data_IF_216400123324
#
_entry.id   IF_216400123324
#
_cell.length_a   1.000
_cell.length_b   1.000
_cell.length_c   1.000
_cell.angle_alpha   90.00
_cell.angle_beta   90.00
_cell.angle_gamma   90.00
#
_symmetry.space_group_name_H-M   'P 1'
#
loop_
_entity.id
_entity.type
_entity.pdbx_description
1 polymer ?
#
# COMPACT_ATOMS: atom_id res chain seq x y z
N UNK A 1 18.80 16.95 8.49
CA UNK A 1 17.92 15.84 8.06
C UNK A 1 17.13 16.75 8.11
N UNK A 2 16.12 15.25 7.58
CA UNK A 2 14.80 15.69 7.35
C UNK A 2 13.73 14.82 8.41
N UNK A 3 12.85 16.01 9.13
CA UNK A 3 12.04 15.50 9.91
C UNK A 3 10.57 15.04 9.50
N UNK A 4 9.92 14.11 9.97
CA UNK A 4 8.47 13.31 9.53
C UNK A 4 7.68 13.84 10.34
N UNK A 5 6.33 14.41 10.05
CA UNK A 5 5.37 14.48 11.29
C UNK A 5 4.12 14.06 10.53
N UNK A 6 3.46 13.03 11.14
CA UNK A 6 2.09 12.09 10.27
C UNK A 6 0.89 12.05 10.54
N UNK A 7 -0.03 12.69 9.97
CA UNK A 7 -1.09 12.80 10.13
C UNK A 7 -1.99 11.35 10.22
N UNK A 8 -2.32 11.06 10.91
CA UNK A 8 -2.60 9.70 10.94
C UNK A 8 -4.26 9.40 10.58
N UNK A 9 -4.25 8.46 9.75
CA UNK A 9 -5.65 7.79 8.85
C UNK A 9 -5.99 6.77 10.03
N UNK A 10 -7.10 6.55 10.31
CA UNK A 10 -7.51 5.21 11.15
C UNK A 10 -8.60 3.88 10.79
N UNK A 11 -8.05 2.55 11.20
CA UNK A 11 -8.88 1.26 10.47
C UNK A 11 -10.28 1.61 10.86
N UNK A 12 -10.68 2.34 12.03
CA UNK A 12 -12.06 2.33 12.19
C UNK A 12 -13.22 3.63 11.15
N UNK A 13 -12.22 4.44 10.37
CA UNK A 13 -13.15 5.05 9.57
C UNK A 13 -12.27 4.37 7.93
N UNK A 14 -12.25 2.96 8.14
CA UNK A 14 -11.87 2.76 6.69
C UNK A 14 -10.42 3.42 6.07
N UNK A 15 -9.30 3.94 7.02
CA UNK A 15 -8.25 4.69 6.49
C UNK A 15 -8.65 6.02 5.87
N UNK A 16 -9.61 6.68 5.70
CA UNK A 16 -9.77 7.89 4.96
C UNK A 16 -9.03 8.94 5.59
N UNK A 17 -8.76 9.88 4.37
CA UNK A 17 -8.13 11.02 4.31
C UNK A 17 -8.53 11.79 5.77
N UNK A 18 -7.26 12.06 6.65
CA UNK A 18 -7.73 13.16 7.82
C UNK A 18 -8.55 14.28 7.67
N UNK A 19 -8.57 14.54 8.79
CA UNK A 19 -9.36 16.31 8.49
C UNK A 19 -8.81 17.54 7.39
N UNK A 20 -8.73 18.57 7.25
CA UNK A 20 -7.83 19.77 7.01
C UNK A 20 -7.49 20.14 8.18
N UNK A 21 -8.29 19.90 9.32
CA UNK A 21 -7.59 20.60 10.80
C UNK A 21 -6.40 19.80 11.35
N UNK A 22 -6.27 18.65 11.19
CA UNK A 22 -5.33 17.92 11.36
C UNK A 22 -3.68 18.04 10.52
N UNK A 23 -4.29 17.67 9.36
CA UNK A 23 -2.80 18.95 8.62
C UNK A 23 -2.92 20.43 9.00
N UNK A 24 -3.27 21.10 9.23
CA UNK A 24 -3.51 22.28 9.58
C UNK A 24 -2.42 22.38 11.34
N UNK A 25 -3.37 21.57 11.99
CA UNK A 25 -2.13 21.40 13.44
C UNK A 25 -0.49 21.18 13.17
N UNK A 26 -0.63 20.06 12.04
CA UNK A 26 0.74 19.47 11.48
C UNK A 26 1.72 20.20 10.87
N UNK A 27 0.95 20.95 10.06
CA UNK A 27 1.78 22.50 9.20
C UNK A 27 2.40 23.31 9.99
N UNK A 28 4.05 23.54 9.86
CA UNK A 28 4.37 24.83 10.48
C UNK A 28 5.37 25.60 9.44
N UNK A 29 5.97 26.88 9.84
CA UNK A 29 6.80 27.33 8.87
C UNK A 29 8.20 27.05 8.12
N UNK A 30 8.70 25.84 8.81
CA UNK A 30 9.70 24.80 8.43
C UNK A 30 8.64 23.48 7.99
N UNK A 31 7.31 23.37 7.61
CA UNK A 31 6.79 22.32 6.78
C UNK A 31 7.46 22.71 5.28
N UNK A 32 7.80 21.54 4.14
CA UNK A 32 8.09 21.78 2.84
C UNK A 32 7.20 21.03 2.18
N UNK A 33 6.80 19.89 2.27
CA UNK A 33 5.99 19.03 1.61
C UNK A 33 5.27 18.36 2.22
N UNK A 34 4.43 17.71 1.68
CA UNK A 34 3.17 16.56 1.96
C UNK A 34 3.20 15.26 1.22
N UNK A 35 3.76 13.83 1.60
CA UNK A 35 3.40 12.85 0.90
C UNK A 35 3.01 12.17 1.33
N UNK A 36 2.29 11.27 0.35
CA UNK A 36 1.02 10.43 -0.15
C UNK A 36 1.42 9.08 -0.42
N UNK A 37 0.88 8.00 -0.69
CA UNK A 37 1.12 7.21 -1.66
C UNK A 37 -0.56 6.70 -1.76
N UNK A 38 -1.21 6.74 -3.24
CA UNK A 38 -2.06 6.43 -3.77
C UNK A 38 -2.13 5.98 -4.99
N UNK A 39 -3.03 4.57 -4.74
CA UNK A 39 -3.58 4.08 -3.89
C UNK A 39 -2.53 3.33 -2.82
N UNK A 40 -2.99 3.68 -1.43
CA UNK A 40 -2.04 2.93 -0.63
C UNK A 40 -1.71 1.99 -0.21
N UNK A 41 0.02 2.05 0.23
CA UNK A 41 0.97 1.05 0.57
C UNK A 41 0.81 1.24 2.16
N UNK A 42 0.06 0.74 3.49
CA UNK A 42 -0.06 -0.38 3.78
C UNK A 42 -1.81 -0.55 3.32
N UNK A 43 -2.78 0.34 3.29
CA UNK A 43 -3.97 0.31 4.23
C UNK A 43 -4.39 -0.14 2.31
N UNK A 44 -4.45 -0.13 1.62
CA UNK A 44 -5.52 -0.44 0.10
C UNK A 44 -6.20 1.24 0.03
N UNK A 45 -5.94 1.75 0.77
CA UNK A 45 -6.80 3.04 0.97
C UNK A 45 -6.74 3.68 -0.55
N UNK A 46 -7.58 4.73 -1.23
CA UNK A 46 -8.02 5.16 -2.50
C UNK A 46 -8.47 6.35 -2.19
N UNK A 47 -7.78 7.34 -2.09
CA UNK A 47 -8.24 8.86 -2.31
C UNK A 47 -9.44 9.10 -3.20
N UNK A 48 -10.39 9.68 -2.85
CA UNK A 48 -11.54 10.19 -3.99
C UNK A 48 -10.35 11.84 -4.04
N UNK A 49 -11.87 12.13 -5.25
CA UNK A 49 -11.53 13.21 -6.33
C UNK A 49 -11.44 14.07 -5.00
N UNK A 50 -12.55 13.84 -4.30
CA UNK A 50 -12.78 15.35 -3.23
C UNK A 50 -11.88 15.34 -1.86
N UNK A 51 -11.23 14.31 -1.40
CA UNK A 51 -10.26 14.21 -0.79
C UNK A 51 -8.71 14.89 -1.33
N UNK A 52 -8.39 14.76 -2.63
CA UNK A 52 -6.97 15.21 -3.58
C UNK A 52 -7.51 16.63 -3.72
N UNK A 53 -8.22 17.29 -4.23
CA UNK A 53 -9.02 18.52 -4.22
C UNK A 53 -8.43 19.00 -2.60
N UNK A 54 -9.04 18.62 -1.54
CA UNK A 54 -8.67 19.41 -0.12
C UNK A 54 -7.25 19.23 0.21
N UNK A 55 -6.13 18.20 -0.13
CA UNK A 55 -5.01 18.15 0.18
C UNK A 55 -4.42 19.20 -1.04
N UNK A 56 -4.95 19.28 -2.16
CA UNK A 56 -4.46 20.51 -3.21
C UNK A 56 -4.77 22.04 -2.56
N UNK A 57 -5.87 22.45 -1.85
CA UNK A 57 -6.12 23.59 -1.38
C UNK A 57 -5.02 23.83 -0.16
N UNK A 58 -4.69 23.12 0.55
CA UNK A 58 -3.82 22.71 1.69
C UNK A 58 -2.45 23.49 1.28
N UNK A 59 -2.11 22.50 0.15
CA UNK A 59 -0.34 22.32 -0.80
C UNK A 59 -0.59 23.99 -1.51
N UNK A 60 -1.61 24.67 -1.58
CA UNK A 60 -1.57 26.01 -2.56
C UNK A 60 -1.58 27.19 -0.97
N UNK A 61 -2.74 27.08 -0.17
CA UNK A 61 -2.76 27.55 1.07
C UNK A 61 -1.12 28.08 1.75
N UNK A 62 -0.42 26.96 1.88
CA UNK A 62 0.89 26.77 2.92
C UNK A 62 2.32 26.74 1.74
N UNK A 63 2.46 26.70 0.42
CA UNK A 63 3.14 26.59 -0.79
C UNK A 63 3.92 25.71 -0.40
N UNK A 64 3.61 24.72 -0.46
CA UNK A 64 4.13 22.89 -0.30
C UNK A 64 4.19 22.71 -1.67
N UNK A 65 5.44 21.42 -1.39
CA UNK A 65 5.55 20.24 -2.23
C UNK A 65 4.14 18.95 -1.75
N UNK A 66 3.48 18.47 -3.12
CA UNK A 66 3.23 17.37 -2.67
C UNK A 66 4.05 16.08 -3.50
N UNK A 67 4.58 15.66 -2.87
CA UNK A 67 5.14 14.02 -3.22
C UNK A 67 3.82 13.12 -3.09
N UNK A 68 3.45 12.33 -4.67
CA UNK A 68 2.48 11.58 -4.80
C UNK A 68 3.27 10.37 -5.12
N UNK A 69 3.54 9.00 -4.42
CA UNK A 69 3.64 7.88 -4.73
C UNK A 69 1.98 6.99 -5.60
N UNK A 70 2.09 6.94 -6.79
CA UNK A 70 1.29 6.48 -7.58
C UNK A 70 1.64 5.04 -8.35
N UNK A 71 2.79 4.17 -7.54
CA UNK A 71 3.27 3.19 -8.19
C UNK A 71 2.25 2.07 -8.36
N UNK A 72 0.68 2.11 -7.34
CA UNK A 72 -0.08 0.81 -7.32
C UNK A 72 -1.32 1.52 -8.46
N UNK A 73 -1.18 2.77 -8.94
CA UNK A 73 -2.36 3.67 -9.64
C UNK A 73 -3.15 2.64 -10.82
N UNK A 74 -3.01 1.44 -11.03
CA UNK A 74 -3.45 0.46 -11.99
C UNK A 74 -4.17 -0.68 -10.88
N UNK A 75 -4.19 -0.78 -9.89
CA UNK A 75 -4.72 -1.52 -8.84
C UNK A 75 -5.72 -0.65 -7.98
N UNK A 76 -6.61 -0.54 -9.04
CA UNK A 76 -7.75 0.43 -8.57
C UNK A 76 -9.38 -0.23 -8.76
N UNK A 77 -10.18 -0.20 -7.29
CA UNK A 77 -10.93 -1.19 -7.71
C UNK A 77 -12.79 -0.56 -7.53
N UNK A 78 -12.17 0.48 -8.27
CA UNK A 78 -13.75 1.40 -8.17
C UNK A 78 -13.52 1.99 -9.71
N UNK A 79 -15.09 2.53 -10.34
CA UNK A 79 -15.14 2.34 -11.69
C UNK A 79 -15.14 4.09 -11.89
N UNK A 80 -14.39 5.07 -11.16
CA UNK A 80 -14.40 6.32 -11.04
C UNK A 80 -12.79 6.18 -12.15
N UNK A 81 -13.01 6.85 -12.94
CA UNK A 81 -11.21 7.32 -13.53
C UNK A 81 -10.19 7.96 -12.15
N UNK A 82 -9.08 7.18 -12.35
CA UNK A 82 -7.90 7.64 -11.71
C UNK A 82 -7.68 9.06 -12.14
N UNK A 83 -7.53 10.02 -10.66
CA UNK A 83 -7.26 11.05 -10.62
C UNK A 83 -5.93 11.11 -10.07
N UNK A 84 -4.64 11.18 -11.40
CA UNK A 84 -2.99 11.54 -10.72
C UNK A 84 -2.78 12.96 -10.31
N UNK A 85 -2.03 12.96 -8.88
CA UNK A 85 -1.58 14.32 -8.43
C UNK A 85 -1.17 15.54 -9.56
N UNK A 86 -0.64 15.11 -10.49
CA UNK A 86 -0.12 15.91 -11.85
C UNK A 86 -1.54 16.41 -12.59
N UNK A 87 -2.67 16.01 -12.32
CA UNK A 87 -3.90 17.03 -13.19
C UNK A 87 -4.69 17.53 -12.13
N UNK A 88 -4.04 17.72 -10.64
CA UNK A 88 -4.71 18.67 -9.97
C UNK A 88 -4.54 20.37 -10.22
N UNK A 89 -5.02 20.80 -10.37
CA UNK A 89 -5.32 22.25 -11.25
C UNK A 89 -4.57 23.46 -10.52
N UNK A 90 -3.64 24.15 -11.01
CA UNK A 90 -2.97 25.21 -10.06
C UNK A 90 -1.18 24.73 -9.34
N UNK A 91 -1.60 23.35 -9.53
CA UNK A 91 -0.25 22.63 -8.71
C UNK A 91 0.85 22.59 -9.21
N UNK A 92 0.94 22.73 -10.56
CA UNK A 92 2.29 22.56 -11.91
C UNK A 92 3.59 22.78 -11.05
N UNK A 93 3.78 23.47 -10.22
CA UNK A 93 4.98 23.92 -9.49
C UNK A 93 4.88 22.88 -8.02
N UNK A 94 4.26 22.59 -7.86
CA UNK A 94 3.77 22.01 -6.42
C UNK A 94 4.30 20.07 -6.72
N UNK A 95 3.43 19.72 -7.59
CA UNK A 95 3.28 18.29 -7.81
C UNK A 95 4.88 17.51 -8.12
N UNK A 96 4.97 16.31 -7.39
CA UNK A 96 6.30 15.56 -7.90
C UNK A 96 5.60 14.32 -7.83
N UNK A 97 5.42 13.67 -8.64
CA UNK A 97 4.42 12.32 -9.18
C UNK A 97 6.01 10.92 -9.12
N UNK A 98 5.81 10.07 -7.93
CA UNK A 98 6.82 8.96 -7.83
C UNK A 98 6.36 7.46 -8.55
N UNK A 99 6.71 7.11 -9.86
CA UNK A 99 6.18 5.86 -10.51
C UNK A 99 7.26 5.23 -10.60
N UNK A 100 6.73 3.18 -10.71
CA UNK A 100 7.66 2.02 -11.06
C UNK A 100 6.91 1.34 -12.11
N UNK A 101 7.50 0.60 -13.12
CA UNK A 101 7.65 -0.44 -13.66
C UNK A 101 6.87 -2.00 -12.83
N UNK A 102 7.14 -1.75 -11.31
CA UNK A 102 7.68 -2.83 -10.50
C UNK A 102 6.02 -3.29 -10.68
N UNK A 103 5.23 -2.53 -10.48
CA UNK A 103 4.16 -3.07 -10.07
C UNK A 103 2.75 -3.13 -10.85
N UNK A 104 3.16 -2.32 -12.33
CA UNK A 104 2.16 -2.22 -13.13
C UNK A 104 2.06 -3.13 -14.35
N UNK A 105 3.75 -3.69 -14.16
CA UNK A 105 4.08 -5.06 -15.45
C UNK A 105 4.51 -5.94 -14.82
N UNK A 106 4.54 -6.45 -12.81
CA UNK A 106 5.08 -7.38 -12.45
C UNK A 106 6.72 -7.11 -12.73
N UNK A 107 6.84 -6.33 -12.76
CA UNK A 107 8.32 -5.99 -13.08
C UNK A 107 9.47 -5.62 -12.30
N UNK A 108 9.35 -6.15 -10.85
CA UNK A 108 9.46 -5.68 -9.80
C UNK A 108 11.26 -6.12 -9.46
N UNK A 109 11.96 -6.95 -10.11
CA UNK A 109 13.39 -7.17 -10.31
C UNK A 109 13.59 -6.39 -11.65
N UNK A 110 13.15 -5.64 -12.33
CA UNK A 110 13.87 -4.40 -13.23
C UNK A 110 14.78 -3.53 -12.43
N UNK A 111 14.27 -3.38 -11.37
CA UNK A 111 14.47 -2.03 -10.73
C UNK A 111 14.68 -0.50 -11.28
N UNK A 112 13.13 -0.59 -12.20
CA UNK A 112 13.09 0.83 -12.88
C UNK A 112 12.00 1.63 -12.17
N UNK A 113 12.24 3.07 -11.44
CA UNK A 113 11.25 3.94 -11.30
C UNK A 113 11.38 5.20 -12.01
N UNK A 114 10.54 6.18 -11.75
CA UNK A 114 10.24 7.23 -12.28
C UNK A 114 10.22 8.60 -11.83
N UNK A 115 10.19 9.86 -12.16
CA UNK A 115 10.36 10.65 -10.93
C UNK A 115 9.39 11.50 -12.60
N UNK A 116 8.30 12.50 -12.06
CA UNK A 116 7.52 13.44 -12.92
C UNK A 116 6.62 14.09 -12.45
N UNK A 117 7.04 15.81 -12.95
CA UNK A 117 6.82 16.61 -12.32
C UNK A 117 6.69 18.02 -13.82
N UNK A 118 5.81 18.87 -13.66
CA UNK A 118 5.56 19.86 -14.38
C UNK A 118 6.60 21.21 -13.84
N UNK A 119 7.51 20.66 -12.26
CA UNK A 119 8.32 22.10 -12.50
C UNK A 119 9.33 21.75 -12.68
N UNK A 120 10.07 22.13 -13.74
CA UNK A 120 11.18 22.59 -14.29
C UNK A 120 12.63 22.48 -13.79
N UNK A 121 12.55 23.64 -12.71
CA UNK A 121 13.40 24.06 -11.60
C UNK A 121 13.75 22.91 -10.72
N UNK A 122 12.87 21.80 -10.29
CA UNK A 122 13.01 20.79 -9.67
C UNK A 122 13.49 19.79 -10.31
N UNK A 123 13.05 19.64 -11.89
CA UNK A 123 13.33 18.52 -12.27
C UNK A 123 14.48 18.40 -12.82
N UNK A 124 15.18 19.69 -13.14
CA UNK A 124 16.61 19.53 -13.25
C UNK A 124 17.65 19.73 -12.50
N UNK A 125 17.21 19.63 -11.08
CA UNK A 125 17.84 19.60 -9.34
C UNK A 125 18.07 17.66 -9.24
N UNK A 126 16.56 17.04 -9.71
CA UNK A 126 16.57 16.13 -9.23
C UNK A 126 17.71 15.27 -10.61
N UNK A 127 17.45 15.68 -11.71
CA UNK A 127 18.68 15.05 -13.03
C UNK A 127 20.01 15.41 -12.25
N UNK A 128 20.23 16.12 -11.47
CA UNK A 128 21.86 16.58 -11.08
C UNK A 128 21.90 15.01 -10.43
N UNK A 129 20.93 14.88 -9.49
CA UNK A 129 21.19 13.75 -8.30
C UNK A 129 21.37 12.14 -9.17
N UNK A 130 20.55 12.26 -10.27
CA UNK A 130 20.48 11.27 -10.54
C UNK A 130 21.08 10.80 -11.61
N UNK A 131 22.04 11.83 -12.27
CA UNK A 131 23.48 11.90 -12.93
C UNK A 131 24.58 11.77 -12.27
N UNK A 132 24.48 11.79 -10.44
CA UNK A 132 25.65 11.37 -9.55
C UNK A 132 25.32 9.76 -9.14
N UNK A 133 24.41 9.28 -8.93
CA UNK A 133 23.90 8.00 -8.95
C UNK A 133 24.01 7.16 -10.06
N UNK A 134 24.48 8.03 -11.62
CA UNK A 134 24.44 6.93 -12.34
C UNK A 134 23.13 6.15 -13.35
N UNK A 135 22.95 5.86 -14.19
CA UNK A 135 21.90 5.14 -15.09
C UNK A 135 21.35 3.92 -14.33
N UNK A 136 20.25 3.99 -14.48
CA UNK A 136 19.72 2.51 -14.31
C UNK A 136 20.21 1.27 -15.21
N UNK A 137 20.19 -0.34 -14.38
CA UNK A 137 20.07 -1.00 -15.53
C UNK A 137 19.97 -0.88 -16.78
N UNK A 138 20.72 -1.48 -17.54
CA UNK A 138 20.12 -1.24 -18.94
C UNK A 138 19.95 -2.55 -19.70
N UNK A 139 19.52 -3.42 -18.98
CA UNK A 139 18.53 -4.49 -19.46
C UNK A 139 17.24 -4.11 -18.25
N UNK A 140 17.31 -4.02 -17.82
CA UNK A 140 16.35 -3.01 -16.62
C UNK A 140 15.25 -2.34 -17.45
N UNK A 141 15.76 -1.40 -18.40
CA UNK A 141 15.35 -0.16 -19.05
C UNK A 141 14.94 -0.68 -20.02
N UNK A 142 15.71 -1.49 -21.29
CA UNK A 142 14.79 -2.19 -22.31
C UNK A 142 14.14 -3.43 -22.34
N UNK A 143 13.62 -3.84 -20.68
CA UNK A 143 12.49 -4.54 -20.61
C UNK A 143 10.90 -3.52 -20.30
N UNK A 144 11.39 -2.05 -19.04
CA UNK A 144 10.57 -1.31 -19.34
C UNK A 144 10.32 -0.65 -19.86
N UNK A 145 10.75 -0.72 -21.70
CA UNK A 145 10.45 0.24 -23.16
C UNK A 145 9.53 -0.87 -23.19
N UNK A 146 10.18 -2.11 -23.62
CA UNK A 146 8.67 -3.30 -24.45
C UNK A 146 7.63 -3.21 -23.37
N UNK A 147 7.69 -3.48 -22.07
CA UNK A 147 6.10 -3.28 -21.36
C UNK A 147 5.48 -1.98 -21.60
N UNK A 148 5.98 -1.31 -22.33
CA UNK A 148 4.95 0.06 -22.55
C UNK A 148 4.03 -0.14 -23.55
N UNK A 149 4.46 -1.09 -24.47
CA UNK A 149 3.88 -1.72 -25.76
C UNK A 149 2.76 -2.67 -24.99
N UNK A 150 3.06 -3.22 -24.04
CA UNK A 150 2.22 -4.25 -22.98
C UNK A 150 0.69 -3.98 -23.42
N UNK A 151 0.03 -5.15 -23.41
CA UNK A 151 -1.41 -4.48 -24.29
C UNK A 151 -2.61 -3.95 -23.44
N UNK A 152 -3.29 -3.35 -23.23
CA UNK A 152 -4.49 -3.48 -23.21
C UNK A 152 -5.38 -4.54 -21.64
N UNK A 153 -5.26 -5.56 -22.76
CA UNK A 153 -5.79 -7.16 -22.24
C UNK A 153 -4.83 -7.71 -21.17
N UNK A 154 -3.20 -7.69 -20.92
CA UNK A 154 -2.96 -7.69 -19.65
C UNK A 154 -3.08 -6.96 -18.52
N UNK A 155 -3.47 -6.12 -18.51
CA UNK A 155 -3.94 -5.00 -17.38
C UNK A 155 -4.89 -4.44 -16.81
N UNK A 156 -6.00 -5.68 -17.71
CA UNK A 156 -7.74 -5.85 -17.97
C UNK A 156 -7.53 -7.33 -17.28
N UNK A 157 -6.75 -8.09 -17.91
CA UNK A 157 -6.61 -9.56 -16.82
C UNK A 157 -5.94 -9.57 -15.56
N UNK A 158 -5.31 -8.73 -15.18
CA UNK A 158 -3.92 -8.23 -13.87
C UNK A 158 -5.56 -7.38 -12.89
N UNK A 159 -6.27 -6.72 -13.22
CA UNK A 159 -7.57 -6.17 -12.46
C UNK A 159 -8.47 -6.62 -12.05
N UNK A 160 -9.00 -7.41 -13.15
CA UNK A 160 -10.56 -8.65 -12.82
C UNK A 160 -9.40 -9.53 -11.51
N UNK A 161 -8.27 -10.03 -12.25
CA UNK A 161 -7.89 -11.20 -11.05
C UNK A 161 -7.67 -10.39 -9.27
N UNK A 162 -7.46 -9.48 -9.14
CA UNK A 162 -7.27 -8.91 -7.81
C UNK A 162 -8.49 -8.49 -7.47
N UNK A 163 -9.27 -7.83 -8.17
CA UNK A 163 -10.28 -7.76 -8.07
C UNK A 163 -11.00 -9.38 -7.19
N UNK A 164 -11.27 -10.03 -7.74
CA UNK A 164 -11.43 -11.37 -7.18
C UNK A 164 -11.03 -11.78 -6.10
N UNK A 165 -9.69 -11.63 -6.07
CA UNK A 165 -8.38 -11.94 -4.88
C UNK A 165 -8.74 -11.21 -3.88
N UNK A 166 -9.12 -10.00 -3.91
CA UNK A 166 -9.39 -9.00 -2.87
C UNK A 166 -11.45 -9.48 -2.35
N UNK A 167 -11.88 -9.65 -2.99
CA UNK A 167 -13.47 -9.54 -2.92
C UNK A 167 -13.12 -11.12 -2.24
N UNK A 168 -12.90 -12.12 -2.17
CA UNK A 168 -12.37 -13.63 -1.50
C UNK A 168 -11.50 -13.28 -0.75
N UNK A 169 -10.74 -12.43 -0.12
CA UNK A 169 -10.15 -12.63 0.53
C UNK A 169 -10.31 -11.80 1.87
N UNK A 170 -11.20 -10.44 1.91
CA UNK A 170 -11.51 -9.83 2.56
C UNK A 170 -12.96 -10.12 3.02
N UNK A 171 -13.37 -10.32 2.19
CA UNK A 171 -15.03 -11.14 2.93
C UNK A 171 -14.52 -12.74 3.72
N UNK A 172 -12.93 -13.95 3.75
CA UNK A 172 -13.09 -14.33 4.20
C UNK A 172 -12.26 -13.78 5.99
N UNK A 173 -12.00 -13.01 5.63
CA UNK A 173 -10.94 -12.58 6.54
C UNK A 173 -11.96 -11.83 7.32
N UNK A 174 -13.29 -11.31 7.60
CA UNK A 174 -14.31 -10.90 8.47
C UNK A 174 -15.22 -11.87 8.37
N UNK A 175 -15.23 -13.16 8.56
CA UNK A 175 -15.96 -13.92 8.64
C UNK A 175 -14.89 -14.94 10.24
N UNK A 176 -13.58 -14.44 10.22
CA UNK A 176 -12.74 -14.97 11.11
C UNK A 176 -13.23 -14.05 12.72
N UNK A 177 -13.77 -15.17 13.64
CA UNK A 177 -14.26 -14.30 14.88
C UNK A 177 -13.33 -13.55 15.60
N UNK A 178 -13.71 -11.68 15.74
CA UNK A 178 -12.86 -10.94 16.07
C UNK A 178 -11.89 -10.27 15.24
N UNK A 179 -11.56 -10.71 13.63
CA UNK A 179 -10.91 -10.40 12.79
C UNK A 179 -11.98 -9.15 12.03
N UNK A 180 -11.48 -8.02 11.68
CA UNK A 180 -11.55 -6.99 10.83
C UNK A 180 -10.68 -6.29 9.94
N UNK A 181 -11.34 -6.38 8.96
CA UNK A 181 -10.78 -5.56 7.58
C UNK A 181 -11.46 -4.71 6.89
N UNK A 182 -11.46 -3.47 6.91
CA UNK A 182 -11.87 -2.39 5.49
C UNK A 182 -11.69 -2.90 4.35
N UNK A 183 -12.60 -2.69 3.51
CA UNK A 183 -13.08 -3.26 2.17
C UNK A 183 -11.26 -2.46 1.64
N UNK A 184 -10.32 -2.66 1.09
CA UNK A 184 -9.76 -1.93 0.19
C UNK A 184 -9.90 -1.29 -1.49
N UNK A 185 -10.04 -0.19 -1.59
CA UNK A 185 -10.45 0.15 -3.39
C UNK A 185 -9.39 0.45 -3.56
N UNK A 186 -8.07 0.47 -3.36
CA UNK A 186 -6.51 0.12 -4.31
C UNK A 186 -5.55 -0.61 -3.77
N UNK A 187 -4.72 -1.12 -4.21
CA UNK A 187 -3.50 -1.71 -4.06
C UNK A 187 -3.37 -2.87 -4.01
N UNK A 188 -2.87 -3.93 -3.80
CA UNK A 188 -3.27 -5.69 -3.34
C UNK A 188 -2.46 -5.47 -1.67
N UNK A 189 -3.08 -4.67 -0.67
CA UNK A 189 -2.63 -4.80 0.87
C UNK A 189 -4.47 -4.30 1.33
N UNK A 190 -4.16 -4.98 2.33
CA UNK A 190 -4.90 -4.73 3.42
C UNK A 190 -4.62 -4.63 4.83
N UNK A 191 -5.01 -3.84 5.83
CA UNK A 191 -4.58 -4.05 7.44
C UNK A 191 -5.98 -4.57 7.62
N UNK A 192 -5.61 -5.84 8.70
CA UNK A 192 -6.91 -6.31 9.19
C UNK A 192 -6.48 -5.54 10.88
N UNK A 193 -7.06 -5.63 11.63
CA UNK A 193 -7.26 -6.07 13.25
C UNK A 193 -7.11 -7.11 13.86
N UNK A 194 -6.77 -7.55 14.74
CA UNK A 194 -6.94 -9.83 14.92
C UNK A 194 -7.28 -9.30 16.53
N UNK A 195 -7.90 -10.66 17.04
CA UNK A 195 -8.18 -10.60 18.08
C UNK A 195 -6.92 -10.62 19.07
N UNK A 196 -6.10 -10.30 19.06
CA UNK A 196 -4.74 -10.24 20.09
C UNK A 196 -4.54 -9.08 20.65
N UNK A 197 -3.42 -9.20 21.84
CA UNK A 197 -2.97 -8.17 22.10
C UNK A 197 -2.33 -7.30 21.79
N UNK A 198 -1.00 -8.08 21.11
CA UNK A 198 0.23 -6.88 20.33
C UNK A 198 0.34 -8.50 19.11
N UNK A 199 -0.02 -8.29 18.05
CA UNK A 199 0.30 -8.54 16.42
C UNK A 199 1.52 -9.18 16.20
N UNK A 200 2.81 -8.54 17.25
CA UNK A 200 4.09 -8.89 17.03
C UNK A 200 4.59 -9.99 17.79
N UNK A 201 4.31 -10.11 18.49
CA UNK A 201 4.18 -11.31 19.65
C UNK A 201 3.49 -12.28 18.88
N UNK A 202 1.88 -12.41 18.08
CA UNK A 202 1.65 -13.34 17.39
C UNK A 202 1.77 -13.54 16.22
N UNK A 203 2.43 -12.72 15.63
CA UNK A 203 3.38 -13.17 14.17
C UNK A 203 4.63 -13.90 14.22
N UNK A 204 5.41 -13.32 15.46
CA UNK A 204 6.63 -14.42 15.62
C UNK A 204 5.94 -15.44 16.31
N UNK A 205 5.10 -15.98 16.77
CA UNK A 205 4.55 -17.32 17.34
C UNK A 205 4.20 -18.19 16.65
N UNK A 206 3.42 -17.76 15.40
CA UNK A 206 3.13 -17.90 14.00
C UNK A 206 4.32 -18.41 13.02
N UNK A 207 5.20 -18.26 13.30
CA UNK A 207 6.55 -18.61 12.59
C UNK A 207 7.56 -19.40 13.64
N UNK A 208 7.42 -19.67 14.32
CA UNK A 208 8.80 -20.43 15.62
C UNK A 208 7.60 -21.83 16.66
N UNK A 209 6.46 -21.69 16.58
CA UNK A 209 5.80 -22.33 17.51
C UNK A 209 4.34 -22.70 16.95
N UNK A 210 3.65 -22.32 16.01
CA UNK A 210 3.13 -22.53 15.34
C UNK A 210 2.74 -23.74 14.20
N UNK A 211 2.29 -24.63 14.21
CA UNK A 211 2.34 -25.80 12.85
C UNK A 211 0.74 -26.34 12.67
N UNK A 212 0.50 -26.18 11.57
CA UNK A 212 -0.98 -26.84 10.81
C UNK A 212 -0.98 -27.97 9.93
N UNK A 213 -1.26 -28.78 10.46
CA UNK A 213 -1.39 -30.03 9.40
C UNK A 213 -3.05 -31.01 9.63
N UNK A 214 -3.13 -30.88 8.24
CA UNK A 214 -4.66 -31.48 8.01
C UNK A 214 -4.53 -32.38 6.56
N UNK A 215 -5.58 -33.17 6.02
CA UNK A 215 -5.25 -33.72 4.92
C UNK A 215 -4.65 -32.45 3.35
N UNK A 216 -5.45 -32.03 3.95
CA UNK A 216 -4.96 -30.54 2.94
C UNK A 216 -3.64 -30.00 2.74
N UNK A 217 -2.71 -30.71 3.61
CA UNK A 217 -1.43 -30.46 3.85
C UNK A 217 -0.43 -31.13 2.79
N UNK A 218 0.20 -30.17 1.94
CA UNK A 218 0.88 -30.98 0.70
C UNK A 218 2.00 -31.89 1.33
N UNK A 219 1.90 -33.08 0.67
CA UNK A 219 2.90 -34.36 0.67
C UNK A 219 4.29 -34.01 0.99
N UNK A 220 4.73 -34.68 2.13
CA UNK A 220 6.51 -33.85 2.69
C UNK A 220 6.46 -32.50 3.77
N UNK A 221 5.35 -32.11 3.71
CA UNK A 221 5.27 -30.85 4.84
C UNK A 221 4.95 -31.63 6.55
N UNK A 222 5.54 -31.18 7.20
CA UNK A 222 5.49 -31.22 8.11
C UNK A 222 4.53 -30.49 9.26
N UNK A 223 3.67 -29.45 8.65
CA UNK A 223 2.82 -28.62 8.87
C UNK A 223 2.69 -27.23 7.86
N UNK A 224 1.91 -26.42 8.54
CA UNK A 224 2.16 -24.93 7.79
C UNK A 224 1.79 -23.99 8.53
N UNK A 225 1.98 -22.70 8.39
CA UNK A 225 2.02 -21.11 8.87
C UNK A 225 1.07 -20.25 8.20
N UNK A 226 1.28 -19.66 8.81
CA UNK A 226 1.08 -17.99 8.15
C UNK A 226 2.19 -17.41 8.30
N UNK A 227 2.29 -16.22 7.46
CA UNK A 227 3.40 -14.79 7.64
C UNK A 227 2.89 -13.46 6.89
N UNK A 228 2.41 -12.86 8.33
CA UNK A 228 2.23 -11.76 7.83
C UNK A 228 2.88 -10.83 8.91
N UNK A 229 2.90 -9.16 7.94
CA UNK A 229 3.89 -8.31 8.88
C UNK A 229 3.03 -7.64 9.90
N UNK A 230 3.65 -7.44 10.88
CA UNK A 230 3.09 -6.23 12.26
C UNK A 230 3.11 -5.32 11.71
N UNK A 231 1.52 -4.07 11.88
CA UNK A 231 1.40 -2.76 11.41
C UNK A 231 1.88 -1.78 12.92
N UNK A 232 2.03 -2.26 13.72
CA UNK A 232 2.64 -1.03 14.65
C UNK A 232 3.93 -0.32 13.82
N UNK A 233 4.65 -0.74 13.38
CA UNK A 233 5.70 -0.12 12.79
C UNK A 233 5.23 0.56 11.64
N UNK A 234 4.16 0.58 11.13
CA UNK A 234 3.57 1.85 10.10
C UNK A 234 3.17 3.06 10.72
N UNK A 235 2.86 3.07 12.11
CA UNK A 235 2.63 4.35 12.56
C UNK A 235 3.77 4.71 13.12
N UNK A 236 3.71 6.19 13.49
CA UNK A 236 4.46 6.96 14.19
C UNK A 236 3.93 7.25 15.67
N UNK A 237 2.37 6.80 15.83
CA UNK A 237 1.78 6.71 17.36
C UNK A 237 2.07 5.80 18.34
N UNK A 238 2.20 5.86 19.63
CA UNK A 238 2.74 4.73 20.35
C UNK A 238 1.35 4.14 20.62
N UNK A 239 1.52 3.03 20.78
CA UNK A 239 0.58 2.05 20.79
C UNK A 239 -0.33 1.70 19.51
N UNK A 240 -0.56 2.56 18.81
CA UNK A 240 -1.69 2.44 17.67
C UNK A 240 -1.03 1.20 16.42
N UNK A 241 -2.07 0.49 16.47
CA UNK A 241 -1.99 -0.79 15.48
C UNK A 241 -1.24 -1.98 15.71
N UNK A 242 -1.32 -1.91 16.87
CA UNK A 242 -0.70 -3.00 18.13
C UNK A 242 -0.96 -4.41 17.92
N UNK A 243 -2.91 -4.20 17.49
CA UNK A 243 -3.28 -5.84 16.79
C UNK A 243 -3.52 -5.65 15.64
N UNK A 244 -3.02 -4.84 15.02
CA UNK A 244 -2.94 -4.89 13.55
C UNK A 244 -1.62 -5.80 12.90
N UNK A 245 -2.23 -6.30 11.62
CA UNK A 245 -1.36 -6.72 10.72
C UNK A 245 -1.59 -6.43 9.18
N UNK A 246 -0.80 -6.23 8.30
CA UNK A 246 -0.41 -5.88 6.80
C UNK A 246 -0.13 -7.62 6.48
N UNK A 247 -1.46 -7.52 5.67
CA UNK A 247 -1.54 -8.93 4.63
C UNK A 247 -1.54 -7.96 3.10
N UNK A 248 -0.59 -9.11 2.23
CA UNK A 248 -1.02 -9.03 0.73
C UNK A 248 -1.74 -9.94 -0.10
N UNK A 249 -3.13 -9.66 -0.80
CA UNK A 249 -3.90 -10.85 -1.27
C UNK A 249 -2.69 -11.02 -3.20
N UNK A 250 -2.01 -11.75 -3.04
CA UNK A 250 -0.90 -11.50 -3.85
C UNK A 250 -0.94 -13.09 -4.53
N UNK A 251 -1.69 -14.09 -3.54
CA UNK A 251 -1.35 -15.27 -4.60
C UNK A 251 -3.17 -16.10 -4.84
N UNK A 252 -2.92 -17.05 -5.38
CA UNK A 252 -4.57 -17.25 -6.15
C UNK A 252 -5.45 -17.87 -4.13
N UNK A 253 -6.58 -17.69 -5.50
CA UNK A 253 -7.44 -17.46 -4.36
C UNK A 253 -7.68 -19.02 -3.62
N UNK A 254 -7.42 -20.05 -3.96
CA UNK A 254 -7.62 -21.60 -3.37
C UNK A 254 -6.33 -21.27 -1.88
N UNK A 255 -4.72 -20.80 -2.77
CA UNK A 255 -4.08 -20.47 -2.04
C UNK A 255 -4.58 -19.36 -0.59
N UNK A 256 -5.35 -18.35 -0.88
CA UNK A 256 -5.82 -17.40 -0.20
C UNK A 256 -6.47 -18.19 0.84
N UNK A 257 -7.59 -19.15 0.46
CA UNK A 257 -8.48 -20.22 0.73
C UNK A 257 -7.97 -20.77 1.90
N UNK A 258 -6.68 -21.26 1.42
CA UNK A 258 -5.51 -22.13 3.06
C UNK A 258 -5.20 -21.19 3.70
N UNK A 259 -4.43 -19.89 3.94
CA UNK A 259 -3.75 -19.15 4.21
C UNK A 259 -5.11 -18.19 5.56
N UNK A 260 -6.37 -18.21 4.94
CA UNK A 260 -7.82 -17.75 5.79
C UNK A 260 -8.14 -19.03 6.38
N UNK A 261 -7.85 -20.44 6.60
CA UNK A 261 -8.58 -21.44 7.59
C UNK A 261 -6.74 -21.58 8.63
N UNK A 262 -5.81 -21.48 7.88
CA UNK A 262 -4.38 -21.69 8.89
C UNK A 262 -4.59 -20.52 9.58
N UNK A 263 -4.87 -19.10 9.52
CA UNK A 263 -4.94 -17.82 10.35
C UNK A 263 -6.15 -18.34 11.17
N UNK A 264 -7.42 -18.91 11.11
CA UNK A 264 -8.59 -18.94 11.93
C UNK A 264 -7.81 -19.77 12.97
N UNK A 265 -7.29 -21.24 12.47
CA UNK A 265 -6.37 -22.44 13.31
C UNK A 265 -5.54 -21.83 14.15
N UNK A 266 -4.40 -20.56 13.59
CA UNK A 266 -3.48 -20.19 14.46
C UNK A 266 -4.05 -19.05 15.42
N UNK A 267 -4.67 -18.22 15.56
CA UNK A 267 -5.64 -17.32 16.07
C UNK A 267 -6.34 -18.20 17.29
N UNK A 268 -7.29 -19.09 16.77
CA UNK A 268 -7.89 -20.58 17.80
C UNK A 268 -7.09 -20.97 19.05
N UNK A 269 -5.92 -21.08 18.12
CA UNK A 269 -4.89 -21.86 19.14
C UNK A 269 -4.23 -21.03 20.20
N UNK A 270 -4.03 -19.55 19.12
CA UNK A 270 -3.15 -18.39 20.55
C UNK A 270 -4.30 -18.02 21.16
N UNK A 271 -5.09 -18.39 21.61
CA UNK A 271 -6.40 -17.93 22.49
C UNK A 271 -6.52 -18.57 23.68
N UNK A 272 -6.28 -19.91 23.43
CA UNK A 272 -5.39 -20.94 24.67
C UNK A 272 -4.45 -21.00 25.17
N UNK A 273 -3.26 -20.28 25.07
CA UNK A 273 -1.88 -20.05 25.31
C UNK A 273 -2.10 -18.63 26.45
#
# INVERSE_FOLDING_TARGET
GISVKTVTSRIENGFALPSVEDFEKAITDKTKAILICNPNNPTGYLYSEEELHRLRDIVLKHDLYLFSDEVYREFRYTDAPYLSALNLEGLEKNVIVIDSVSKRYSECGTRIGMIVSHNKEAMATILKFCQARLSPPLLGQIVAEASIEGTEEYSKACFNEYIARRDFFISGLNKIPGVYSPMPNGAFYTIASLPVENAEDFCAWCLTDFSYKDDGTPKGFKGETVMMAPAAGFYSTPDLGKNQVRMAYVLKTEELGRSLLILEKALETYKKK
#
